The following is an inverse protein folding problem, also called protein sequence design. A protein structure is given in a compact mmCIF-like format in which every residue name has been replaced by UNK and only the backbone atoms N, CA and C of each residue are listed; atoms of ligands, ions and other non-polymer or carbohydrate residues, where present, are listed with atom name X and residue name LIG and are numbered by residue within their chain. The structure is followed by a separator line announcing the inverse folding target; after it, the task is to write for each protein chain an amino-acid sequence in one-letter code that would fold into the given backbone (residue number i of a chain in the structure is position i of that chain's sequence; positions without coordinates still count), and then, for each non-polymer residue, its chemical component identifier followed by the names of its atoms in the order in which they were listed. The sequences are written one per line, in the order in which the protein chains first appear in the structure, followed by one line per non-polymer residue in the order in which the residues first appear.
data_IF_978578286575
#
_entry.id   IF_978578286575
#
_cell.length_a   1.000
_cell.length_b   1.000
_cell.length_c   1.000
_cell.angle_alpha   90.00
_cell.angle_beta   90.00
_cell.angle_gamma   90.00
#
_symmetry.space_group_name_H-M   'P 1'
#
loop_
_entity.id
_entity.type
_entity.pdbx_description
1 polymer ?
#
# COMPACT_ATOMS: atom_id res chain seq x y z
N UNK A 1 -5.60 -5.37 17.11
CA UNK A 1 -5.15 -7.02 17.16
C UNK A 1 -6.98 -7.25 16.78
N UNK A 2 -8.14 -6.79 16.95
CA UNK A 2 -9.60 -7.76 16.72
C UNK A 2 -9.97 -7.42 15.31
N UNK A 3 -9.96 -5.72 15.54
CA UNK A 3 -10.73 -4.71 14.38
C UNK A 3 -10.01 -4.92 13.27
N UNK A 4 -8.38 -5.00 13.61
CA UNK A 4 -7.62 -5.28 12.06
C UNK A 4 -7.02 -6.47 11.31
N UNK A 5 -7.93 -7.38 12.31
CA UNK A 5 -8.00 -8.77 12.00
C UNK A 5 -9.69 -9.25 11.59
N UNK A 6 -11.15 -7.92 11.39
CA UNK A 6 -12.11 -7.79 11.31
C UNK A 6 -12.68 -8.99 12.06
N UNK A 7 -12.54 -9.64 13.43
CA UNK A 7 -12.93 -10.59 13.58
C UNK A 7 -14.21 -10.59 14.03
N UNK A 8 -15.47 -10.55 13.78
CA UNK A 8 -16.36 -10.37 13.59
C UNK A 8 -17.60 -10.55 15.22
N UNK A 9 -17.03 -12.06 15.60
CA UNK A 9 -17.09 -12.21 16.65
C UNK A 9 -16.84 -12.15 17.76
N UNK A 10 -15.83 -11.93 18.10
CA UNK A 10 -15.03 -10.64 18.99
C UNK A 10 -15.03 -9.57 19.06
N UNK A 11 -15.88 -9.30 18.06
CA UNK A 11 -16.01 -7.87 18.05
C UNK A 11 -17.32 -7.53 18.16
N UNK A 12 -18.37 -8.26 18.47
CA UNK A 12 -19.44 -8.43 18.56
C UNK A 12 -19.35 -9.07 20.11
N UNK A 13 -18.98 -9.89 20.55
CA UNK A 13 -18.87 -9.95 22.38
C UNK A 13 -18.53 -8.48 22.95
N UNK A 14 -17.70 -7.86 22.68
CA UNK A 14 -16.66 -6.49 22.68
C UNK A 14 -18.14 -5.41 22.84
N UNK A 15 -18.54 -5.32 21.68
CA UNK A 15 -19.26 -4.08 21.46
C UNK A 15 -21.01 -4.40 21.71
N UNK A 16 -21.33 -5.33 21.73
CA UNK A 16 -22.87 -5.99 21.96
C UNK A 16 -23.28 -6.51 23.13
N UNK A 17 -22.31 -6.97 24.04
CA UNK A 17 -22.73 -7.83 25.32
C UNK A 17 -22.04 -7.68 26.49
N UNK A 18 -20.83 -6.46 26.39
CA UNK A 18 -20.12 -6.42 27.78
C UNK A 18 -20.00 -7.48 28.25
N UNK A 19 -19.29 -8.89 27.54
CA UNK A 19 -18.63 -9.67 27.80
C UNK A 19 -17.62 -8.92 28.92
N UNK A 20 -17.28 -9.26 29.94
CA UNK A 20 -16.04 -8.47 30.56
C UNK A 20 -14.90 -8.73 30.77
N UNK A 21 -14.76 -10.15 30.20
CA UNK A 21 -13.24 -10.88 29.79
C UNK A 21 -12.91 -10.14 29.01
N UNK A 22 -14.06 -10.20 27.76
CA UNK A 22 -13.68 -9.80 26.39
C UNK A 22 -12.98 -8.19 26.56
N UNK A 23 -13.79 -7.61 26.97
CA UNK A 23 -13.89 -6.08 27.61
C UNK A 23 -12.46 -5.72 28.47
N UNK A 24 -12.22 -6.82 29.42
CA UNK A 24 -11.20 -7.10 30.12
C UNK A 24 -9.99 -7.20 29.34
N UNK A 25 -9.92 -7.69 28.37
CA UNK A 25 -8.67 -8.52 27.79
C UNK A 25 -8.93 -9.68 28.27
N UNK A 26 -8.98 -10.40 28.82
CA UNK A 26 -8.86 -11.71 29.98
C UNK A 26 -8.77 -12.88 29.43
N UNK A 27 -8.30 -13.10 27.66
CA UNK A 27 -8.58 -14.37 27.21
C UNK A 27 -7.32 -15.48 27.76
N UNK A 28 -8.12 -16.63 27.91
CA UNK A 28 -7.34 -17.92 27.68
C UNK A 28 -5.89 -17.39 27.41
N UNK A 29 -5.24 -18.48 27.55
CA UNK A 29 -3.57 -18.19 27.06
C UNK A 29 -3.48 -18.51 25.63
N UNK A 30 -4.01 -19.72 25.31
CA UNK A 30 -4.55 -20.52 24.13
C UNK A 30 -5.14 -19.45 23.12
N UNK A 31 -6.39 -19.16 23.53
CA UNK A 31 -7.01 -17.67 22.04
C UNK A 31 -6.53 -16.81 22.29
N UNK A 32 -5.57 -16.11 23.41
CA UNK A 32 -4.67 -14.96 22.74
C UNK A 32 -3.27 -15.17 22.33
N UNK A 33 -2.90 -16.15 22.75
CA UNK A 33 -1.94 -16.49 21.62
C UNK A 33 -2.05 -16.97 20.27
N UNK A 34 -3.44 -17.50 19.76
CA UNK A 34 -4.04 -17.56 18.28
C UNK A 34 -4.11 -16.30 18.35
N UNK A 35 -5.33 -15.36 18.81
CA UNK A 35 -5.26 -13.84 17.90
C UNK A 35 -4.02 -13.17 17.55
N UNK A 36 -3.00 -13.37 19.12
CA UNK A 36 -1.63 -12.95 18.41
C UNK A 36 -0.96 -13.56 16.71
N UNK A 37 -1.00 -14.76 17.14
CA UNK A 37 -0.43 -15.34 15.89
C UNK A 37 -0.93 -14.68 14.44
N UNK A 38 -2.70 -14.49 14.33
CA UNK A 38 -3.03 -14.41 13.47
C UNK A 38 -2.99 -12.56 12.73
N UNK A 39 -2.85 -11.95 14.24
CA UNK A 39 -2.38 -10.90 13.63
C UNK A 39 -0.80 -10.42 13.25
N UNK A 40 -0.40 -11.42 13.76
CA UNK A 40 1.40 -11.28 13.14
C UNK A 40 1.51 -11.85 11.92
N UNK A 41 0.38 -12.87 11.05
CA UNK A 41 0.52 -13.44 10.07
C UNK A 41 0.00 -12.22 9.15
N UNK A 42 -0.99 -11.63 9.63
CA UNK A 42 -1.74 -10.34 8.77
C UNK A 42 -0.74 -9.63 8.49
N UNK A 43 0.04 -8.90 9.63
CA UNK A 43 1.23 -7.87 9.48
C UNK A 43 2.30 -8.60 8.41
N UNK A 44 2.52 -9.57 8.29
CA UNK A 44 3.88 -10.23 7.43
C UNK A 44 3.42 -10.20 6.33
N UNK A 45 1.93 -10.47 5.56
CA UNK A 45 1.32 -10.89 4.52
C UNK A 45 1.28 -8.99 3.92
N UNK A 46 1.00 -7.55 4.69
CA UNK A 46 0.82 -6.64 4.24
C UNK A 46 2.39 -6.03 3.63
N UNK A 47 3.63 -6.47 5.02
CA UNK A 47 4.97 -6.35 4.67
C UNK A 47 5.21 -6.95 3.15
N UNK A 48 5.15 -7.96 3.41
CA UNK A 48 5.05 -8.91 2.23
C UNK A 48 4.73 -8.01 0.66
N UNK A 49 3.26 -7.53 0.72
CA UNK A 49 2.70 -7.21 -0.29
C UNK A 49 3.12 -5.90 -1.05
N UNK A 50 3.66 -4.64 0.05
CA UNK A 50 4.37 -3.35 0.22
C UNK A 50 5.88 -3.91 -0.31
N UNK A 51 6.49 -4.97 0.12
CA UNK A 51 7.99 -5.20 -0.89
C UNK A 51 7.76 -5.38 -2.04
N UNK A 52 6.93 -5.97 -2.35
CA UNK A 52 6.60 -7.10 -3.82
C UNK A 52 6.34 -5.75 -4.58
N UNK A 53 5.64 -4.63 -3.78
CA UNK A 53 5.19 -3.00 -4.90
C UNK A 53 6.53 -2.53 -4.98
N UNK A 54 7.57 -2.48 -3.98
CA UNK A 54 8.69 -1.17 -3.81
C UNK A 54 9.48 -1.53 -5.23
N UNK A 55 9.43 -2.68 -5.86
CA UNK A 55 10.31 -2.53 -7.32
C UNK A 55 9.47 -1.11 -8.39
N UNK A 56 8.13 -1.70 -8.12
CA UNK A 56 6.99 -0.63 -9.00
C UNK A 56 6.82 0.52 -9.23
N UNK A 57 6.89 0.72 -7.30
CA UNK A 57 7.09 2.42 -7.08
C UNK A 57 8.62 3.01 -7.25
N UNK A 58 9.45 2.19 -7.16
CA UNK A 58 11.26 2.90 -7.70
C UNK A 58 10.75 3.16 -9.24
N UNK A 59 10.25 2.05 -10.04
CA UNK A 59 10.16 2.54 -11.19
C UNK A 59 9.34 3.34 -11.63
N UNK A 60 8.53 3.69 -10.97
CA UNK A 60 7.06 4.81 -11.38
C UNK A 60 7.77 6.28 -10.96
N UNK A 61 8.37 6.25 -9.95
CA UNK A 61 9.18 7.24 -9.38
C UNK A 61 9.70 7.85 -10.52
N UNK A 62 10.83 6.82 -10.93
CA UNK A 62 12.13 7.44 -11.75
C UNK A 62 11.43 7.42 -13.23
N UNK A 63 10.39 7.06 -13.73
CA UNK A 63 10.09 7.37 -15.17
C UNK A 63 9.41 8.39 -14.98
N UNK A 64 8.64 8.91 -13.61
CA UNK A 64 8.11 10.72 -13.14
C UNK A 64 9.64 11.99 -13.52
N UNK A 65 10.74 11.25 -12.61
CA UNK A 65 11.71 12.16 -12.50
C UNK A 65 12.06 12.40 -13.67
N UNK A 66 12.31 11.11 -14.46
CA UNK A 66 13.15 11.46 -16.20
C UNK A 66 11.55 12.37 -17.24
N UNK A 67 10.45 12.36 -16.70
CA UNK A 67 9.63 13.12 -18.03
C UNK A 67 9.68 14.66 -17.16
N UNK A 68 10.11 15.19 -15.59
CA UNK A 68 10.30 16.17 -15.28
C UNK A 68 11.45 16.84 -15.96
N UNK A 69 12.55 15.98 -15.67
CA UNK A 69 13.63 16.78 -16.37
C UNK A 69 13.40 16.53 -17.72
N UNK A 70 12.75 15.95 -18.57
CA UNK A 70 12.10 16.38 -20.20
C UNK A 70 11.72 17.71 -20.19
N UNK A 71 10.36 17.59 -19.53
CA UNK A 71 10.41 19.16 -19.10
C UNK A 71 11.04 20.15 -19.12
N UNK A 72 11.44 20.06 -18.06
CA UNK A 72 12.72 21.28 -17.82
C UNK A 72 13.49 21.04 -18.92
N UNK A 73 14.34 20.51 -19.33
CA UNK A 73 15.36 20.99 -20.32
C UNK A 73 14.28 21.49 -21.86
N UNK A 74 13.15 21.01 -22.11
CA UNK A 74 12.26 21.58 -23.18
C UNK A 74 11.88 22.96 -22.41
N UNK A 75 11.63 23.61 -21.23
CA UNK A 75 11.55 24.86 -21.01
C UNK A 75 12.53 25.85 -21.15
N UNK A 76 13.84 25.08 -20.88
CA UNK A 76 14.96 25.50 -20.86
C UNK A 76 15.18 26.12 -22.42
N UNK A 77 14.71 25.19 -23.32
CA UNK A 77 14.79 25.61 -25.03
C UNK A 77 13.36 26.52 -25.20
N UNK A 78 12.65 26.57 -24.57
CA UNK A 78 11.70 28.01 -25.15
C UNK A 78 10.22 27.25 -25.27
N UNK A 79 10.15 25.82 -24.89
CA UNK A 79 8.61 25.16 -24.76
C UNK A 79 7.71 25.74 -23.67
N UNK A 80 6.93 26.19 -23.72
CA UNK A 80 5.80 26.62 -22.84
C UNK A 80 4.75 25.73 -22.26
N UNK A 81 4.36 25.16 -23.41
CA UNK A 81 2.56 24.29 -23.80
C UNK A 81 3.45 22.77 -24.38
N UNK A 82 2.67 22.01 -23.40
CA UNK A 82 3.17 20.65 -23.39
C UNK A 82 1.49 20.31 -23.59
N UNK A 83 1.51 19.07 -24.64
CA UNK A 83 -0.04 18.43 -25.35
C UNK A 83 0.01 17.27 -23.82
N UNK A 84 -0.47 16.69 -22.62
CA UNK A 84 -0.94 16.08 -21.40
C UNK A 84 -0.92 14.63 -22.27
N UNK A 85 -1.60 14.49 -23.70
CA UNK A 85 -1.32 13.03 -23.93
C UNK A 85 -0.02 12.49 -24.30
N UNK A 86 0.72 13.75 -24.84
CA UNK A 86 2.32 13.46 -25.14
C UNK A 86 3.48 12.97 -24.04
N UNK A 87 3.00 14.16 -22.70
CA UNK A 87 3.49 13.45 -21.70
C UNK A 87 2.83 12.43 -21.14
N UNK A 88 1.90 11.75 -20.89
CA UNK A 88 1.60 10.69 -20.99
C UNK A 88 2.13 9.38 -21.46
N UNK A 89 1.73 9.49 -22.89
CA UNK A 89 2.74 9.12 -23.76
C UNK A 89 4.09 8.48 -23.26
N UNK A 90 4.86 9.26 -22.95
CA UNK A 90 6.45 9.35 -22.32
C UNK A 90 6.62 8.29 -21.35
N UNK A 91 5.42 9.14 -20.72
CA UNK A 91 5.67 8.35 -19.25
C UNK A 91 5.73 7.03 -19.10
N UNK A 92 4.25 6.47 -19.63
CA UNK A 92 3.84 5.12 -20.20
C UNK A 92 4.95 4.01 -20.74
N UNK A 93 5.80 4.93 -22.16
CA UNK A 93 6.65 4.11 -23.08
C UNK A 93 8.03 4.18 -21.56
N UNK A 94 7.87 5.25 -21.00
CA UNK A 94 8.99 4.69 -19.72
C UNK A 94 8.64 3.61 -18.77
N UNK A 95 7.72 3.65 -18.24
CA UNK A 95 7.22 2.29 -17.33
C UNK A 95 7.33 1.20 -18.26
N UNK A 96 6.81 1.12 -19.63
CA UNK A 96 6.64 -0.16 -20.44
C UNK A 96 8.20 -0.60 -19.96
N UNK A 97 9.22 0.02 -20.29
CA UNK A 97 10.74 0.10 -20.61
C UNK A 97 11.33 -0.54 -18.98
N UNK A 98 10.88 0.17 -18.12
CA UNK A 98 11.05 -0.70 -16.67
C UNK A 98 9.89 -2.08 -16.61
N UNK A 99 9.43 -2.55 -17.84
CA UNK A 99 8.51 -3.54 -17.66
C UNK A 99 7.29 -3.53 -16.54
N UNK A 100 6.62 -2.35 -16.40
CA UNK A 100 5.63 -2.47 -15.96
C UNK A 100 4.30 -1.32 -17.12
N UNK A 101 3.43 -2.47 -17.15
CA UNK A 101 2.52 -2.38 -17.83
C UNK A 101 1.00 -1.42 -16.97
N UNK A 102 1.17 0.15 -17.55
CA UNK A 102 0.26 0.83 -17.07
C UNK A 102 -1.48 0.82 -17.55
#
# INVERSE_FOLDING_TARGET
MARDLLDSDLLTRIEGVGDLIALEAKYHLACLVGLRNRHRSLIRNRENLQDARKPDKKARARAFAELVTYIENEVEEGTLLFKFASLRHLYESRLADFGIRS
#
